data_IF_384497508912
#
_entry.id   IF_384497508912
#
_cell.length_a   1.000
_cell.length_b   1.000
_cell.length_c   1.000
_cell.angle_alpha   90.00
_cell.angle_beta   90.00
_cell.angle_gamma   90.00
#
_symmetry.space_group_name_H-M   'P 1'
#
loop_
_entity.id
_entity.type
_entity.pdbx_description
1 polymer ?
#
# COMPACT_ATOMS: atom_id res chain seq x y z
N UNK A 1 -24.87 -11.19 -29.57
CA UNK A 1 -24.39 -11.99 -28.71
C UNK A 1 -24.05 -13.42 -28.69
N UNK A 2 -25.39 -13.93 -28.67
CA UNK A 2 -25.19 -15.65 -28.62
C UNK A 2 -24.32 -16.67 -29.90
N UNK A 3 -24.17 -16.15 -30.86
CA UNK A 3 -23.45 -17.01 -32.14
C UNK A 3 -22.11 -16.53 -31.59
N UNK A 4 -21.80 -15.31 -30.61
CA UNK A 4 -20.71 -15.11 -30.86
C UNK A 4 -20.14 -15.88 -29.90
N UNK A 5 -20.63 -15.92 -28.58
CA UNK A 5 -21.00 -17.07 -27.69
C UNK A 5 -20.56 -18.68 -27.82
N UNK A 6 -21.47 -19.21 -28.63
CA UNK A 6 -21.73 -20.56 -29.44
C UNK A 6 -19.73 -20.59 -29.48
N UNK A 7 -19.63 -20.07 -30.63
CA UNK A 7 -18.13 -20.12 -31.70
C UNK A 7 -16.76 -20.17 -30.58
N UNK A 8 -17.21 -19.23 -29.19
CA UNK A 8 -16.15 -19.43 -28.18
C UNK A 8 -16.50 -20.20 -27.62
N UNK A 9 -17.34 -20.83 -27.30
CA UNK A 9 -17.57 -21.98 -26.41
C UNK A 9 -17.30 -23.51 -26.81
N UNK A 10 -17.17 -23.57 -28.06
CA UNK A 10 -16.69 -24.87 -29.29
C UNK A 10 -15.14 -25.06 -29.18
N UNK A 11 -14.33 -24.66 -28.75
CA UNK A 11 -12.61 -24.55 -28.52
C UNK A 11 -12.50 -23.72 -27.35
N UNK A 12 -12.06 -24.36 -26.08
CA UNK A 12 -11.43 -23.40 -25.20
C UNK A 12 -9.98 -22.68 -25.33
N UNK A 13 -9.68 -22.56 -26.80
CA UNK A 13 -8.75 -21.76 -27.10
C UNK A 13 -8.86 -19.97 -26.93
N UNK A 14 -10.20 -20.18 -27.96
CA UNK A 14 -11.07 -18.79 -27.61
C UNK A 14 -10.83 -18.22 -26.64
N UNK A 15 -11.03 -19.04 -25.15
CA UNK A 15 -11.31 -18.02 -23.90
C UNK A 15 -9.82 -17.60 -23.72
N UNK A 16 -8.80 -18.41 -23.78
CA UNK A 16 -7.31 -18.41 -23.77
C UNK A 16 -6.98 -16.89 -24.97
N UNK A 17 -7.60 -16.70 -25.68
CA UNK A 17 -7.38 -15.33 -27.15
C UNK A 17 -8.23 -14.37 -25.93
N UNK A 18 -9.31 -14.23 -25.67
CA UNK A 18 -9.75 -13.25 -24.87
C UNK A 18 -9.38 -12.85 -23.46
N UNK A 19 -9.26 -13.78 -22.60
CA UNK A 19 -8.11 -13.56 -21.44
C UNK A 19 -6.72 -12.58 -21.86
N UNK A 20 -6.11 -13.11 -22.67
CA UNK A 20 -4.95 -12.06 -23.61
C UNK A 20 -5.25 -11.03 -24.43
N UNK A 21 -6.39 -10.74 -24.80
CA UNK A 21 -6.80 -9.69 -25.18
C UNK A 21 -7.00 -8.54 -23.94
N UNK A 22 -8.06 -9.31 -22.79
CA UNK A 22 -8.09 -8.52 -22.00
C UNK A 22 -7.24 -8.02 -21.02
N UNK A 23 -5.77 -8.71 -20.99
CA UNK A 23 -4.45 -8.66 -20.31
C UNK A 23 -3.97 -7.29 -21.02
N UNK A 24 -3.67 -7.44 -22.15
CA UNK A 24 -4.06 -6.00 -23.42
C UNK A 24 -4.29 -4.88 -23.31
N UNK A 25 -5.75 -4.81 -22.81
CA UNK A 25 -6.79 -4.16 -23.14
C UNK A 25 -6.60 -3.16 -21.93
N UNK A 26 -6.23 -4.23 -20.56
CA UNK A 26 -5.82 -3.33 -19.34
C UNK A 26 -4.70 -2.57 -19.28
N UNK A 27 -3.71 -3.51 -19.59
CA UNK A 27 -2.48 -2.76 -19.95
C UNK A 27 -2.32 -1.43 -20.46
N UNK A 28 -3.24 -1.04 -21.62
CA UNK A 28 -2.98 0.24 -23.38
C UNK A 28 -4.20 0.99 -22.94
N UNK A 29 -5.30 0.57 -22.24
CA UNK A 29 -6.58 0.91 -22.23
C UNK A 29 -7.56 0.92 -23.79
N UNK A 30 -6.80 0.35 -24.07
CA UNK A 30 -7.15 0.10 -25.81
C UNK A 30 -6.84 -1.09 -26.40
N UNK A 31 -7.89 -1.77 -27.48
CA UNK A 31 -7.50 -3.20 -28.07
C UNK A 31 -6.37 -2.89 -28.82
N UNK A 32 -5.03 -3.14 -28.38
CA UNK A 32 -3.95 -3.06 -29.58
C UNK A 32 -3.04 -4.42 -28.74
N UNK A 33 -1.48 -4.24 -29.25
CA UNK A 33 -0.65 -5.41 -29.00
C UNK A 33 -0.67 -6.21 -29.39
N UNK A 34 -0.04 -7.41 -29.04
CA UNK A 34 0.54 -8.54 -29.30
C UNK A 34 0.47 -9.11 -28.55
N UNK A 35 0.46 -11.13 -28.72
CA UNK A 35 0.80 -11.76 -27.22
C UNK A 35 1.05 -13.01 -28.43
N UNK A 36 1.60 -14.05 -27.73
CA UNK A 36 1.87 -15.29 -28.07
C UNK A 36 1.00 -16.31 -27.35
N UNK A 37 0.54 -17.27 -28.25
CA UNK A 37 -0.28 -18.87 -27.94
C UNK A 37 0.06 -19.63 -28.16
N UNK A 38 0.78 -20.86 -27.68
CA UNK A 38 1.05 -22.37 -28.49
C UNK A 38 -0.14 -23.12 -27.92
N UNK A 39 -0.45 -24.04 -29.30
CA UNK A 39 -1.36 -24.58 -29.12
C UNK A 39 -1.18 -26.17 -29.12
N UNK A 40 -1.76 -26.47 -28.03
CA UNK A 40 -2.16 -28.10 -27.83
C UNK A 40 -2.22 -29.15 -28.05
N UNK A 41 -2.62 -29.24 -29.20
CA UNK A 41 -3.64 -29.90 -30.09
C UNK A 41 -3.90 -29.65 -32.31
N UNK A 42 -3.66 -29.94 -32.47
CA UNK A 42 -4.19 -29.88 -34.25
C UNK A 42 -5.20 -29.23 -34.30
N UNK A 43 -6.73 -28.92 -33.52
CA UNK A 43 -7.50 -28.64 -33.98
C UNK A 43 -7.36 -26.93 -33.24
N UNK A 44 -6.65 -26.52 -31.84
CA UNK A 44 -6.27 -25.47 -31.70
C UNK A 44 -5.14 -24.97 -32.42
N UNK A 45 -4.54 -25.46 -33.17
CA UNK A 45 -3.48 -24.85 -34.40
C UNK A 45 -3.89 -24.70 -35.61
N UNK A 46 -5.35 -25.24 -35.95
CA UNK A 46 -5.94 -24.62 -37.34
C UNK A 46 -6.76 -23.70 -36.84
N UNK A 47 -7.13 -23.53 -35.43
CA UNK A 47 -7.96 -22.03 -35.30
C UNK A 47 -6.84 -20.88 -35.34
N UNK A 48 -5.94 -21.06 -34.64
CA UNK A 48 -4.70 -20.35 -34.56
C UNK A 48 -3.99 -19.95 -35.70
N UNK A 49 -4.35 -20.68 -36.92
CA UNK A 49 -3.48 -20.29 -38.26
C UNK A 49 -4.73 -19.15 -39.04
N UNK A 50 -6.33 -19.35 -38.15
CA UNK A 50 -6.84 -18.22 -38.79
C UNK A 50 -6.06 -16.89 -38.31
N UNK A 51 -4.87 -16.77 -37.75
CA UNK A 51 -4.40 -15.35 -37.33
C UNK A 51 -2.84 -15.13 -37.36
N UNK A 52 -2.29 -16.21 -37.52
CA UNK A 52 -1.19 -16.13 -37.62
C UNK A 52 -0.89 -17.45 -38.14
N UNK A 53 -0.55 -17.87 -40.14
CA UNK A 53 -0.25 -18.75 -40.84
C UNK A 53 1.10 -19.62 -40.00
N UNK A 54 2.04 -18.70 -40.13
CA UNK A 54 3.35 -19.55 -39.12
C UNK A 54 3.02 -20.26 -38.34
N UNK A 55 2.12 -20.35 -37.25
CA UNK A 55 1.94 -21.32 -36.42
C UNK A 55 2.27 -22.57 -36.62
N UNK A 56 2.24 -23.45 -37.36
CA UNK A 56 2.49 -24.68 -38.36
C UNK A 56 4.12 -24.93 -38.11
N UNK A 57 4.73 -23.95 -38.57
CA UNK A 57 6.02 -23.60 -38.32
C UNK A 57 7.05 -23.48 -36.93
N UNK A 58 6.21 -22.35 -36.58
CA UNK A 58 6.56 -22.21 -35.40
C UNK A 58 6.35 -23.05 -33.88
N UNK A 59 5.11 -23.35 -34.19
CA UNK A 59 4.81 -24.02 -32.76
C UNK A 59 3.94 -23.42 -31.60
N UNK A 60 4.15 -21.80 -32.18
CA UNK A 60 3.31 -20.74 -31.35
C UNK A 60 3.14 -19.93 -32.16
N UNK A 61 1.40 -19.22 -32.26
CA UNK A 61 1.03 -18.07 -32.79
C UNK A 61 1.38 -17.00 -31.91
N UNK A 62 1.43 -15.86 -33.10
CA UNK A 62 1.74 -14.31 -33.04
C UNK A 62 0.47 -13.77 -32.92
N UNK A 63 -0.37 -13.35 -31.98
CA UNK A 63 -1.82 -12.92 -32.48
C UNK A 63 -1.81 -11.31 -32.41
N UNK A 64 -2.08 -10.51 -32.72
CA UNK A 64 -2.73 -8.63 -32.40
C UNK A 64 -3.71 -8.84 -32.25
N UNK A 65 -4.48 -7.87 -31.05
CA UNK A 65 -5.37 -8.02 -30.28
C UNK A 65 -6.57 -7.26 -31.03
N UNK A 66 -6.70 -6.26 -32.40
CA UNK A 66 -7.04 -5.87 -33.41
C UNK A 66 -7.49 -7.32 -34.29
N UNK A 67 -6.94 -8.00 -34.50
CA UNK A 67 -7.62 -8.40 -35.00
C UNK A 67 -8.44 -9.59 -34.92
N UNK A 68 -8.13 -10.15 -33.52
CA UNK A 68 -9.41 -10.61 -33.03
C UNK A 68 -10.77 -9.68 -32.68
N UNK A 69 -10.48 -8.72 -32.32
CA UNK A 69 -11.78 -7.45 -32.29
C UNK A 69 -12.57 -8.03 -34.26
N UNK A 70 -11.67 -7.55 -34.74
CA UNK A 70 -12.43 -7.28 -36.20
C UNK A 70 -12.61 -8.92 -36.82
N UNK A 71 -11.91 -9.68 -36.57
CA UNK A 71 -12.74 -11.39 -36.45
C UNK A 71 -14.20 -11.38 -36.11
N UNK A 72 -14.63 -11.28 -34.43
CA UNK A 72 -15.72 -10.78 -34.27
C UNK A 72 -16.81 -9.98 -34.78
N UNK A 73 -16.08 -8.30 -35.28
CA UNK A 73 -16.95 -7.70 -35.50
C UNK A 73 -17.41 -7.42 -36.70
N UNK A 74 -16.57 -8.08 -38.04
CA UNK A 74 -17.15 -7.98 -39.21
C UNK A 74 -18.17 -9.03 -38.98
N UNK A 75 -18.48 -10.32 -38.62
CA UNK A 75 -19.31 -11.33 -38.75
C UNK A 75 -20.52 -11.00 -38.03
N UNK A 76 -20.40 -9.73 -36.87
CA UNK A 76 -21.95 -9.24 -36.47
C UNK A 76 -22.24 -7.83 -36.31
N UNK A 77 -22.89 -7.40 -36.88
CA UNK A 77 -23.18 -6.26 -37.14
C UNK A 77 -24.09 -6.00 -35.68
N UNK A 78 -23.79 -4.70 -35.39
CA UNK A 78 -24.11 -3.93 -34.13
C UNK A 78 -23.73 -4.62 -32.78
N UNK A 79 -22.49 -5.39 -32.27
CA UNK A 79 -22.10 -6.12 -31.77
C UNK A 79 -20.70 -4.85 -31.03
N UNK A 80 -20.84 -4.85 -29.63
CA UNK A 80 -19.82 -4.40 -28.46
C UNK A 80 -18.59 -5.15 -28.26
N UNK A 81 -17.58 -5.36 -28.80
CA UNK A 81 -16.64 -6.13 -28.70
C UNK A 81 -16.23 -6.20 -27.37
N UNK A 82 -16.25 -5.36 -26.46
CA UNK A 82 -15.72 -5.06 -25.13
C UNK A 82 -16.74 -5.52 -24.36
N UNK A 83 -18.05 -5.49 -25.00
CA UNK A 83 -18.95 -6.35 -23.59
C UNK A 83 -18.93 -7.46 -23.74
N UNK A 84 -18.45 -7.96 -24.65
CA UNK A 84 -18.16 -9.69 -25.08
C UNK A 84 -16.87 -9.91 -24.40
N UNK A 85 -15.81 -9.07 -24.49
CA UNK A 85 -15.05 -9.50 -23.70
C UNK A 85 -14.88 -9.63 -22.24
N UNK A 86 -15.82 -8.56 -21.88
CA UNK A 86 -15.82 -8.94 -20.23
C UNK A 86 -16.94 -10.32 -20.34
N UNK A 87 -18.11 -10.09 -21.00
CA UNK A 87 -18.68 -12.05 -20.43
C UNK A 87 -17.51 -12.75 -20.61
N UNK A 88 -17.08 -13.08 -21.79
CA UNK A 88 -16.42 -14.03 -21.68
C UNK A 88 -14.87 -14.64 -21.22
N UNK A 89 -14.91 -13.41 -20.54
CA UNK A 89 -12.99 -13.48 -18.88
C UNK A 89 -14.10 -13.40 -18.06
N UNK A 90 -15.20 -13.51 -17.68
CA UNK A 90 -15.64 -13.07 -16.29
C UNK A 90 -15.00 -11.73 -15.91
N UNK A 91 -14.12 -10.91 -16.15
CA UNK A 91 -13.48 -9.86 -15.90
C UNK A 91 -14.08 -8.07 -16.04
N UNK A 92 -14.05 -7.04 -15.07
CA UNK A 92 -14.47 -6.06 -15.62
C UNK A 92 -13.28 -5.24 -16.56
N UNK A 93 -14.34 -4.77 -17.32
CA UNK A 93 -13.61 -3.61 -18.39
C UNK A 93 -12.36 -2.65 -17.64
N UNK A 94 -12.17 -2.50 -16.55
CA UNK A 94 -11.01 -1.67 -15.46
C UNK A 94 -9.76 -1.73 -15.91
N UNK A 95 -9.29 -0.64 -16.47
CA UNK A 95 -7.67 -0.76 -16.78
C UNK A 95 -7.10 -0.36 -16.14
N UNK A 96 -5.79 -0.63 -15.84
CA UNK A 96 -4.33 -0.46 -15.21
C UNK A 96 -3.96 1.01 -14.35
N UNK A 97 -4.81 1.94 -15.84
CA UNK A 97 -4.55 3.00 -15.16
C UNK A 97 -5.61 3.84 -14.69
N UNK A 98 -6.73 3.13 -14.87
CA UNK A 98 -8.03 3.48 -13.90
C UNK A 98 -8.07 2.46 -12.49
N UNK A 99 -7.10 1.77 -12.62
CA UNK A 99 -6.66 1.30 -10.78
C UNK A 99 -6.03 2.34 -9.97
N UNK A 100 -4.91 2.50 -10.84
CA UNK A 100 -3.81 3.33 -9.92
C UNK A 100 -4.68 4.32 -9.74
N UNK A 101 -5.74 4.85 -10.21
CA UNK A 101 -6.22 6.22 -10.49
C UNK A 101 -7.12 6.37 -8.81
N UNK A 102 -7.89 4.70 -9.40
CA UNK A 102 -8.44 4.75 -8.35
C UNK A 102 -7.80 4.68 -6.56
N UNK A 103 -6.82 4.17 -6.40
CA UNK A 103 -6.01 3.62 -5.25
C UNK A 103 -5.18 5.15 -4.77
N UNK A 104 -4.75 6.24 -5.98
CA UNK A 104 -4.50 7.36 -5.32
C UNK A 104 -5.63 7.87 -4.57
N UNK A 105 -6.70 8.07 -5.48
CA UNK A 105 -8.05 8.57 -4.86
C UNK A 105 -8.75 8.19 -3.50
N UNK A 106 -8.45 7.04 -3.38
CA UNK A 106 -8.52 6.40 -2.17
C UNK A 106 -7.79 6.99 -0.98
N UNK A 107 -6.37 7.22 -1.48
CA UNK A 107 -5.03 7.21 -0.42
C UNK A 107 -5.39 8.81 0.12
N UNK A 108 -5.41 9.47 -0.92
CA UNK A 108 -5.79 11.38 -1.11
C UNK A 108 -7.19 11.12 0.04
N UNK A 109 -8.10 10.84 0.04
CA UNK A 109 -9.58 10.53 0.41
C UNK A 109 -9.32 10.25 2.05
N UNK A 110 -8.34 8.71 2.42
CA UNK A 110 -8.09 8.74 3.34
C UNK A 110 -6.93 9.79 4.17
N UNK A 111 -6.47 10.14 3.50
CA UNK A 111 -5.12 11.29 5.01
C UNK A 111 -6.14 12.52 5.04
N UNK A 112 -6.76 12.81 4.08
CA UNK A 112 -7.65 13.72 4.24
C UNK A 112 -8.66 13.75 5.35
N UNK A 113 -9.85 13.04 5.29
CA UNK A 113 -10.15 12.71 6.54
C UNK A 113 -9.49 12.18 7.89
N UNK A 114 -8.59 11.34 7.95
CA UNK A 114 -7.72 11.68 9.24
C UNK A 114 -7.19 13.04 9.50
N UNK A 115 -6.74 13.87 8.66
CA UNK A 115 -6.21 15.16 9.12
C UNK A 115 -7.57 16.15 9.47
N UNK A 116 -8.68 15.90 9.17
CA UNK A 116 -9.63 16.66 9.61
C UNK A 116 -10.16 16.04 11.03
N UNK A 117 -10.08 14.44 11.58
CA UNK A 117 -10.28 14.20 12.42
C UNK A 117 -9.07 14.39 13.32
N UNK A 118 -8.14 14.86 13.12
CA UNK A 118 -6.45 15.60 13.86
C UNK A 118 -7.35 16.97 14.82
N UNK A 119 -6.81 17.02 15.44
CA UNK A 119 -6.76 18.02 16.62
C UNK A 119 -5.78 19.10 16.28
N UNK A 120 -6.03 20.58 16.20
CA UNK A 120 -4.35 21.56 15.65
C UNK A 120 -3.54 21.14 16.64
N UNK A 121 -1.96 21.20 15.84
CA UNK A 121 -1.22 21.30 17.01
C UNK A 121 -0.09 20.80 16.03
N UNK A 122 1.38 20.49 16.78
CA UNK A 122 2.34 19.92 16.30
C UNK A 122 2.22 18.86 15.36
N UNK A 123 1.76 17.71 15.71
CA UNK A 123 1.22 16.30 14.84
C UNK A 123 0.49 16.49 13.75
N UNK A 124 -0.98 17.95 13.86
CA UNK A 124 -1.25 18.16 12.36
C UNK A 124 -0.37 18.54 11.48
N UNK A 125 0.56 19.53 12.16
CA UNK A 125 1.47 20.31 11.44
C UNK A 125 2.34 19.05 10.29
N UNK A 126 3.09 18.32 11.23
CA UNK A 126 4.09 17.14 11.04
C UNK A 126 3.28 16.16 9.86
N UNK A 127 2.29 15.48 10.61
CA UNK A 127 1.59 14.61 9.40
C UNK A 127 1.21 15.11 7.67
N UNK A 128 0.74 17.14 7.95
CA UNK A 128 0.42 17.64 6.84
C UNK A 128 1.82 17.76 5.83
N UNK A 129 3.07 18.30 6.24
CA UNK A 129 4.18 18.21 6.04
C UNK A 129 4.83 17.24 5.43
N UNK A 130 4.93 16.25 6.04
CA UNK A 130 4.95 14.73 5.78
C UNK A 130 4.58 13.81 4.38
N UNK A 131 2.89 14.56 4.34
CA UNK A 131 2.37 14.04 3.05
C UNK A 131 2.60 14.58 1.89
N UNK A 132 2.81 15.82 2.21
CA UNK A 132 3.17 17.14 1.43
C UNK A 132 4.93 16.63 0.28
N UNK A 133 5.55 16.84 1.74
CA UNK A 133 7.24 17.04 1.24
C UNK A 133 7.96 15.79 1.06
N UNK A 134 6.67 14.55 1.01
CA UNK A 134 6.78 13.11 1.10
C UNK A 134 8.51 12.76 2.10
N UNK A 135 8.72 13.45 2.92
CA UNK A 135 9.67 13.31 3.77
C UNK A 135 9.17 12.97 5.38
N UNK A 136 10.43 13.09 6.34
CA UNK A 136 9.57 13.09 7.56
C UNK A 136 9.08 11.57 8.11
N UNK A 137 8.92 10.73 7.86
CA UNK A 137 8.48 9.50 7.95
C UNK A 137 7.35 9.22 7.27
N UNK A 138 7.08 10.06 5.82
CA UNK A 138 6.44 9.65 4.85
C UNK A 138 6.67 7.95 3.89
N UNK A 139 7.34 7.22 4.13
CA UNK A 139 7.60 5.90 3.31
C UNK A 139 7.10 4.99 4.34
N UNK A 140 7.28 5.14 5.77
CA UNK A 140 6.39 4.29 7.04
C UNK A 140 5.15 4.64 6.89
N UNK A 141 4.32 5.76 7.14
CA UNK A 141 2.82 6.09 6.65
C UNK A 141 2.83 4.73 5.48
N UNK A 142 3.57 5.63 4.50
CA UNK A 142 2.67 4.61 3.03
C UNK A 142 2.90 3.23 3.23
N UNK A 143 4.28 2.75 3.72
CA UNK A 143 3.98 1.48 4.15
C UNK A 143 2.58 0.87 5.29
N UNK A 144 2.17 1.86 6.40
CA UNK A 144 1.58 1.30 6.95
C UNK A 144 0.04 1.19 6.38
N UNK A 145 -0.04 2.42 5.69
CA UNK A 145 -1.63 2.09 4.40
C UNK A 145 -1.44 1.28 3.82
N UNK A 146 -0.71 0.67 2.99
CA UNK A 146 -0.34 -0.72 2.06
C UNK A 146 -1.00 -1.62 2.71
N UNK A 147 0.16 -1.85 3.62
CA UNK A 147 -0.31 -2.98 4.73
C UNK A 147 -1.61 -3.45 5.20
N UNK A 148 -2.72 -2.16 5.78
CA UNK A 148 -3.73 -1.85 6.21
C UNK A 148 -5.09 -2.40 4.72
N UNK A 149 -4.50 -2.01 3.94
CA UNK A 149 -5.35 -1.75 2.41
C UNK A 149 -5.25 -3.46 2.41
N UNK A 150 -4.64 -4.39 2.20
CA UNK A 150 -4.18 -5.66 2.15
C UNK A 150 -4.82 -6.83 2.98
N UNK A 151 -4.72 -5.65 4.43
CA UNK A 151 -5.14 -6.86 5.86
C UNK A 151 -6.82 -6.08 5.79
N UNK A 152 -7.27 -5.44 5.68
CA UNK A 152 -9.03 -5.03 5.07
C UNK A 152 -8.65 -4.23 7.12
N UNK A 153 -7.50 -3.71 7.15
CA UNK A 153 -7.84 -2.88 8.48
C UNK A 153 -7.63 -1.53 8.74
N UNK A 154 -7.82 -0.82 7.58
CA UNK A 154 -8.01 0.56 7.56
C UNK A 154 -8.24 1.45 8.72
N UNK A 155 -9.34 0.90 9.28
CA UNK A 155 -10.14 1.68 10.54
C UNK A 155 -9.42 1.80 11.56
N UNK A 156 -8.50 0.59 11.87
CA UNK A 156 -7.22 0.26 12.93
C UNK A 156 -6.24 1.06 12.29
N UNK A 157 -6.17 1.33 11.48
CA UNK A 157 -4.80 1.97 11.02
C UNK A 157 -5.22 3.81 11.34
N UNK A 158 -6.20 4.14 11.04
CA UNK A 158 -6.31 5.88 11.28
C UNK A 158 -6.40 5.98 12.58
N UNK A 159 -7.50 4.66 13.57
CA UNK A 159 -7.21 4.67 14.65
C UNK A 159 -5.74 5.23 15.07
N UNK A 160 -5.06 4.20 14.86
CA UNK A 160 -3.47 4.64 15.81
C UNK A 160 -3.19 5.79 15.09
N UNK A 161 -3.21 6.22 13.97
CA UNK A 161 -2.55 7.36 13.52
C UNK A 161 -2.87 8.96 14.37
N UNK A 162 -4.37 8.76 14.40
CA UNK A 162 -5.23 9.84 15.32
C UNK A 162 -4.35 9.62 16.84
N UNK A 163 -4.52 8.78 17.75
CA UNK A 163 -3.66 8.26 18.54
C UNK A 163 -1.90 8.65 18.52
N UNK A 164 -1.20 8.22 17.44
CA UNK A 164 -0.10 8.72 17.53
C UNK A 164 -0.17 10.73 16.73
N UNK A 165 -0.63 11.04 16.39
CA UNK A 165 -0.96 12.55 16.02
C UNK A 165 -1.25 13.48 17.18
N UNK A 166 -2.14 12.61 17.76
CA UNK A 166 -2.65 13.39 19.28
C UNK A 166 -1.60 13.70 20.69
N UNK A 167 -0.66 12.26 20.45
CA UNK A 167 0.07 12.21 21.75
C UNK A 167 1.52 13.17 21.39
N UNK A 168 1.55 13.41 19.91
CA UNK A 168 2.71 14.32 19.66
C UNK A 168 1.53 16.12 19.32
N UNK A 169 0.75 15.83 19.48
CA UNK A 169 0.64 17.56 20.12
C UNK A 169 0.39 17.59 21.16
N UNK A 170 0.59 16.99 21.96
CA UNK A 170 0.10 16.85 23.57
C UNK A 170 2.12 16.36 24.62
N UNK A 171 2.87 16.82 23.66
CA UNK A 171 4.12 16.36 24.35
C UNK A 171 4.53 17.30 25.81
N UNK A 172 5.17 16.44 26.17
CA UNK A 172 5.51 17.20 27.89
C UNK A 172 6.38 18.21 27.61
N UNK A 173 6.91 18.86 26.94
CA UNK A 173 7.28 19.85 27.04
C UNK A 173 6.89 21.12 26.71
N UNK A 174 5.64 20.82 26.06
CA UNK A 174 4.86 22.13 25.64
C UNK A 174 4.30 22.95 27.51
N UNK A 175 4.24 21.61 28.50
CA UNK A 175 3.81 22.71 29.52
C UNK A 175 5.08 22.08 30.56
N UNK A 176 6.22 22.54 30.21
CA UNK A 176 7.35 22.56 30.68
C UNK A 176 7.80 21.17 31.59
N UNK A 177 7.27 20.18 31.41
CA UNK A 177 7.17 18.75 32.20
C UNK A 177 7.79 17.79 31.49
N UNK A 178 8.07 16.78 32.47
CA UNK A 178 9.31 15.59 31.88
C UNK A 178 8.28 14.23 32.04
N UNK A 179 8.25 13.48 31.26
CA UNK A 179 7.15 12.18 31.60
C UNK A 179 8.06 11.59 30.64
N UNK A 180 8.24 10.16 31.44
CA UNK A 180 9.07 8.57 30.65
C UNK A 180 8.08 8.44 29.87
N UNK A 181 8.91 7.74 28.58
CA UNK A 181 8.59 7.52 27.52
C UNK A 181 7.04 6.46 27.55
N UNK A 182 7.22 5.52 28.10
CA UNK A 182 6.21 4.71 28.85
C UNK A 182 5.07 4.55 29.18
N UNK A 183 5.21 5.73 29.98
CA UNK A 183 3.87 6.42 31.28
C UNK A 183 3.22 7.34 29.80
N UNK A 184 4.12 8.03 29.13
CA UNK A 184 3.89 9.00 27.96
C UNK A 184 2.56 8.34 27.02
N UNK A 185 3.27 6.79 26.76
CA UNK A 185 2.67 6.06 25.30
C UNK A 185 1.47 5.50 25.83
N UNK A 186 1.14 5.28 27.24
CA UNK A 186 0.19 4.35 28.08
C UNK A 186 -0.71 5.41 28.10
N UNK A 187 -0.36 6.26 28.73
CA UNK A 187 -1.04 7.61 28.62
C UNK A 187 -2.32 7.63 27.25
N UNK A 188 -1.36 8.34 25.89
CA UNK A 188 -1.98 8.40 24.67
C UNK A 188 -2.68 7.35 24.33
N UNK A 189 -2.24 6.03 24.38
CA UNK A 189 -2.53 4.94 23.24
C UNK A 189 -2.78 3.53 24.13
N UNK A 190 -3.15 3.65 25.65
CA UNK A 190 -3.07 2.45 26.63
C UNK A 190 -2.20 1.29 26.27
N UNK A 191 -0.90 1.89 25.50
CA UNK A 191 0.08 0.86 25.56
C UNK A 191 1.17 1.49 25.62
N UNK A 192 2.02 0.82 26.68
CA UNK A 192 3.26 1.41 27.33
C UNK A 192 4.81 1.31 26.20
N UNK A 193 4.45 0.39 25.32
CA UNK A 193 5.23 0.06 24.55
C UNK A 193 5.22 0.45 22.63
N UNK A 194 3.82 1.54 22.49
CA UNK A 194 3.02 2.16 21.39
C UNK A 194 4.32 2.64 20.79
N UNK A 195 4.75 3.82 21.14
CA UNK A 195 6.48 4.52 20.99
C UNK A 195 7.50 3.71 21.04
N UNK A 196 8.13 2.47 21.68
CA UNK A 196 9.35 2.25 21.41
C UNK A 196 9.72 2.69 20.41
N UNK A 197 11.19 2.43 20.73
CA UNK A 197 12.23 2.65 19.65
C UNK A 197 11.60 2.13 17.90
N UNK A 198 11.77 0.83 18.32
CA UNK A 198 11.51 -0.07 17.35
C UNK A 198 10.13 -0.03 16.50
N UNK A 199 8.98 -0.01 17.34
CA UNK A 199 7.76 0.00 16.96
C UNK A 199 7.92 1.31 15.57
N UNK A 200 7.09 0.80 14.60
CA UNK A 200 6.58 1.74 13.82
C UNK A 200 6.20 3.31 14.39
N UNK A 201 5.35 3.14 14.99
CA UNK A 201 4.63 4.34 15.80
C UNK A 201 5.84 4.86 16.19
N UNK A 202 6.92 4.14 17.21
CA UNK A 202 7.66 4.93 17.84
C UNK A 202 8.94 5.59 16.94
N UNK A 203 9.12 5.13 15.28
CA UNK A 203 9.54 5.52 14.54
C UNK A 203 9.05 7.11 13.69
N UNK A 204 7.43 6.89 13.71
CA UNK A 204 7.02 7.64 13.38
C UNK A 204 6.63 9.17 14.59
N UNK A 205 6.99 9.18 15.76
CA UNK A 205 7.35 10.06 16.86
C UNK A 205 8.56 10.46 16.53
N UNK A 206 9.67 9.85 16.11
CA UNK A 206 10.72 10.67 16.30
C UNK A 206 11.10 11.24 14.95
N UNK A 207 10.45 10.85 13.53
CA UNK A 207 10.35 11.98 12.51
C UNK A 207 9.57 12.83 12.88
N UNK A 208 8.81 12.86 13.52
CA UNK A 208 7.56 14.25 14.24
C UNK A 208 8.24 15.19 15.05
N UNK A 209 9.25 14.59 15.78
CA UNK A 209 10.25 14.69 17.03
C UNK A 209 11.29 16.22 16.00
N UNK A 210 12.19 14.90 14.55
CA UNK A 210 13.18 15.61 13.93
C UNK A 210 12.80 16.54 13.18
N UNK A 211 11.24 16.02 12.49
CA UNK A 211 10.43 17.88 12.36
C UNK A 211 10.27 19.11 12.61
N UNK A 212 10.29 18.94 14.08
CA UNK A 212 9.98 20.46 14.64
C UNK A 212 10.97 20.57 15.43
N UNK A 213 12.30 19.76 15.56
CA UNK A 213 13.22 20.35 15.84
C UNK A 213 14.28 21.10 15.25
N UNK A 214 14.63 22.43 15.91
CA UNK A 214 15.35 23.65 15.31
C UNK A 214 16.66 23.57 15.31
N UNK A 215 16.82 22.65 16.29
CA UNK A 215 18.16 22.66 16.56
C UNK A 215 18.98 22.05 15.28
N UNK A 216 18.23 21.21 14.31
CA UNK A 216 18.58 20.66 12.61
C UNK A 216 19.13 19.44 13.45
N UNK A 217 18.98 18.30 14.45
CA UNK A 217 19.34 16.65 14.52
C UNK A 217 19.05 16.06 12.80
N UNK A 218 20.53 15.63 12.58
CA UNK A 218 20.33 15.00 10.65
C UNK A 218 19.96 13.65 11.16
N UNK A 219 18.96 13.35 10.30
CA UNK A 219 18.23 12.19 10.28
C UNK A 219 19.15 10.80 10.66
N UNK A 220 20.34 11.08 10.13
CA UNK A 220 21.59 10.01 9.82
C UNK A 220 22.11 9.68 11.08
N UNK A 221 22.11 11.16 12.30
CA UNK A 221 22.34 11.16 13.67
C UNK A 221 21.58 10.24 14.46
N UNK A 222 20.74 9.80 14.15
CA UNK A 222 19.66 9.58 15.39
C UNK A 222 19.84 7.76 15.58
N UNK A 223 20.63 7.35 14.85
CA UNK A 223 21.27 6.37 14.81
C UNK A 223 21.91 5.78 16.32
N UNK A 224 22.58 7.02 16.45
CA UNK A 224 23.15 6.99 17.91
C UNK A 224 22.35 7.28 19.41
N UNK A 225 22.55 6.45 20.02
CA UNK A 225 21.68 6.32 21.31
C UNK A 225 21.70 7.57 22.30
N UNK A 226 22.62 8.65 22.20
CA UNK A 226 22.68 9.57 22.74
C UNK A 226 21.95 11.12 22.76
N UNK A 227 22.80 10.90 20.93
CA UNK A 227 21.81 11.78 20.00
C UNK A 227 20.10 12.11 19.53
N UNK A 228 19.82 10.34 20.06
CA UNK A 228 18.20 10.03 20.38
C UNK A 228 17.72 10.51 21.70
N UNK A 229 18.71 10.50 22.50
CA UNK A 229 18.14 10.61 24.27
C UNK A 229 18.13 12.46 24.24
N UNK A 230 18.83 12.64 23.66
CA UNK A 230 19.25 14.16 23.50
C UNK A 230 17.79 14.39 22.77
N UNK A 231 17.28 14.32 21.75
CA UNK A 231 15.88 14.62 20.84
C UNK A 231 14.68 14.47 21.89
N UNK A 232 14.75 13.37 22.20
CA UNK A 232 13.43 13.12 23.40
C UNK A 232 13.46 13.57 24.42
N UNK A 233 14.87 14.25 25.17
CA UNK A 233 14.68 15.30 26.21
C UNK A 233 14.73 16.63 25.90
N UNK A 234 14.57 16.69 24.81
CA UNK A 234 14.06 18.25 24.66
C UNK A 234 13.19 18.70 23.89
N UNK A 235 11.94 17.63 24.10
CA UNK A 235 11.06 17.28 23.71
C UNK A 235 9.67 16.99 25.46
N UNK A 236 11.04 16.82 26.02
CA UNK A 236 10.19 16.75 27.60
C UNK A 236 9.71 15.09 27.93
N UNK A 237 10.36 14.20 26.82
CA UNK A 237 10.18 13.01 26.77
C UNK A 237 11.97 12.52 27.21
N UNK A 238 11.83 11.08 28.44
CA UNK A 238 12.71 10.55 29.21
C UNK A 238 12.65 8.83 28.34
N UNK A 239 13.77 8.79 28.65
CA UNK A 239 13.53 6.63 27.95
C UNK A 239 14.42 6.26 29.01
N UNK A 240 13.63 5.60 29.86
CA UNK A 240 14.06 4.80 30.76
C UNK A 240 15.48 3.75 30.85
N UNK A 241 16.47 4.30 30.35
CA UNK A 241 17.89 2.96 30.17
C UNK A 241 17.89 2.01 31.39
N UNK A 242 17.48 2.37 32.79
CA UNK A 242 17.82 1.24 33.99
C UNK A 242 17.25 -0.07 33.51
N UNK A 243 17.96 -0.97 32.80
CA UNK A 243 17.71 -2.10 32.77
C UNK A 243 17.28 -2.60 34.23
N UNK A 244 16.20 -2.77 34.42
CA UNK A 244 15.73 -3.16 35.86
C UNK A 244 16.43 -4.76 36.63
N UNK A 245 17.70 -4.69 36.66
CA UNK A 245 18.42 -5.52 36.88
C UNK A 245 18.36 -5.58 38.61
N UNK A 246 17.40 -6.11 39.31
CA UNK A 246 16.93 -5.93 41.04
C UNK A 246 18.57 -6.57 41.13
N UNK A 247 19.14 -6.49 42.02
CA UNK A 247 20.01 -7.14 42.67
C UNK A 247 19.22 -7.30 44.43
N UNK A 248 18.81 -8.54 44.25
CA UNK A 248 18.23 -9.21 45.28
C UNK A 248 19.95 -9.15 45.96
N UNK A 249 19.95 -8.51 46.68
CA UNK A 249 21.26 -8.86 47.82
C UNK A 249 20.36 -9.32 48.92
N UNK A 250 20.76 -11.10 48.92
CA UNK A 250 20.54 -11.97 50.07
C UNK A 250 20.56 -11.22 51.68
N UNK A 251 19.57 -10.25 52.19
CA UNK A 251 19.57 -9.86 53.73
C UNK A 251 19.96 -11.03 54.63
N UNK A 252 20.44 -11.91 55.06
CA UNK A 252 20.60 -12.67 55.69
C UNK A 252 20.45 -12.06 57.16
N UNK A 253 19.58 -11.69 57.59
CA UNK A 253 18.94 -11.03 59.13
C UNK A 253 19.04 -12.34 59.54
N UNK A 254 19.78 -12.29 61.06
CA UNK A 254 19.81 -13.36 62.06
C UNK A 254 18.82 -12.64 63.10
N UNK A 255 17.43 -13.25 62.99
CA UNK A 255 16.55 -13.04 64.07
C UNK A 255 16.95 -13.10 65.73
N UNK A 256 16.89 -12.12 65.85
CA UNK A 256 17.16 -12.37 67.63
C UNK A 256 16.15 -12.55 68.38
#
# INVERSE_FOLDING_TARGET
MEKALEIINSNKIYIEIFKNVMKKYKQYSKITGYFNITPKNNEEMDILASFDTNVYNNKKAKIKSKDVEKLFTKKLKNFDFLQLLSVVTKEELITNKQVREILVNNEVEFFSTLIKFCENGIGKEWIIAALQKKLYGYPSIKKLYKKALDESNINYLKEDLIKCINAINNLPYLENKYESLAIFSARHTKDPHFFDKDSIYGKLLINALVYKDSQGVNKNEINNIDKLNKLYYRFGLLKDEISNSTCIYKLTGELE
#
